data_IF_844150675499
#
_entry.id   IF_844150675499
#
_cell.length_a   1.000
_cell.length_b   1.000
_cell.length_c   1.000
_cell.angle_alpha   90.00
_cell.angle_beta   90.00
_cell.angle_gamma   90.00
#
_symmetry.space_group_name_H-M   'P 1'
#
loop_
_entity.id
_entity.type
_entity.pdbx_description
1 polymer ?
#
# COMPACT_ATOMS: atom_id res chain seq x y z
N UNK A 1 -4.23 -40.25 -2.12
CA UNK A 1 -4.27 -42.00 -3.07
C UNK A 1 -3.43 -40.78 -4.59
N UNK A 2 -1.87 -41.17 -3.99
CA UNK A 2 -1.03 -41.54 -5.86
C UNK A 2 -1.10 -39.91 -6.19
N UNK A 3 0.56 -39.49 -6.58
CA UNK A 3 1.51 -39.81 -6.78
C UNK A 3 1.86 -39.65 -8.73
N UNK A 4 1.78 -38.77 -9.61
CA UNK A 4 2.95 -38.00 -9.40
C UNK A 4 3.77 -38.39 -10.64
N UNK A 5 4.47 -37.66 -11.15
CA UNK A 5 5.07 -37.79 -13.00
C UNK A 5 6.59 -37.32 -12.77
N UNK A 6 7.74 -38.45 -13.22
CA UNK A 6 8.44 -38.34 -13.23
C UNK A 6 8.67 -39.02 -14.92
N UNK A 7 9.20 -38.51 -15.62
CA UNK A 7 10.21 -39.70 -16.62
C UNK A 7 11.03 -38.49 -17.30
N UNK A 8 12.75 -39.62 -16.99
CA UNK A 8 13.99 -38.55 -18.17
C UNK A 8 13.93 -39.83 -19.60
N UNK A 9 14.45 -39.19 -20.16
CA UNK A 9 14.88 -39.76 -21.36
C UNK A 9 16.19 -39.21 -22.29
N UNK A 10 17.61 -39.15 -23.16
CA UNK A 10 18.01 -40.37 -23.66
C UNK A 10 19.54 -39.97 -23.20
N UNK A 11 20.05 -41.07 -23.10
CA UNK A 11 21.44 -41.44 -23.79
C UNK A 11 22.15 -41.18 -25.28
N UNK A 12 23.43 -41.16 -25.90
CA UNK A 12 24.27 -41.53 -26.60
C UNK A 12 25.52 -41.46 -26.45
N UNK A 13 26.53 -41.73 -26.42
CA UNK A 13 27.30 -42.20 -26.86
C UNK A 13 28.14 -41.40 -27.86
N UNK A 14 29.33 -41.35 -28.04
CA UNK A 14 30.63 -42.42 -27.48
C UNK A 14 31.96 -41.80 -28.09
N UNK A 15 33.46 -42.32 -27.98
CA UNK A 15 34.60 -42.13 -27.85
C UNK A 15 35.15 -40.63 -28.14
N UNK A 16 36.63 -41.08 -27.55
CA UNK A 16 37.50 -41.72 -26.51
C UNK A 16 39.27 -41.24 -27.04
N UNK A 17 40.06 -40.89 -26.15
CA UNK A 17 41.49 -40.98 -26.45
C UNK A 17 42.03 -40.49 -25.51
N UNK A 18 42.75 -41.40 -24.30
CA UNK A 18 43.60 -41.47 -23.54
C UNK A 18 45.02 -40.69 -24.34
N UNK A 19 45.94 -40.34 -23.51
CA UNK A 19 47.13 -40.77 -22.43
C UNK A 19 48.10 -39.78 -21.52
N UNK A 20 48.07 -40.14 -20.47
CA UNK A 20 49.03 -39.45 -19.37
C UNK A 20 50.52 -38.52 -19.98
N UNK A 21 50.78 -37.84 -18.52
CA UNK A 21 51.79 -36.91 -18.32
C UNK A 21 51.82 -36.55 -17.01
N UNK A 22 52.99 -37.09 -16.30
CA UNK A 22 53.08 -36.85 -14.85
C UNK A 22 54.16 -35.48 -14.34
N UNK A 23 54.13 -34.51 -13.57
CA UNK A 23 55.12 -34.11 -12.35
C UNK A 23 54.84 -32.65 -12.42
N UNK A 24 55.45 -32.34 -10.89
CA UNK A 24 55.75 -31.37 -10.42
C UNK A 24 54.65 -30.32 -9.76
N UNK A 25 54.84 -29.80 -8.54
CA UNK A 25 54.40 -28.58 -7.55
C UNK A 25 55.94 -28.14 -7.24
N UNK A 26 55.99 -26.70 -7.65
CA UNK A 26 56.22 -26.04 -6.13
C UNK A 26 55.15 -25.10 -5.96
N UNK A 27 54.94 -24.14 -4.85
CA UNK A 27 55.17 -22.76 -4.27
C UNK A 27 53.56 -22.35 -3.90
N UNK A 28 52.86 -22.20 -2.79
CA UNK A 28 52.49 -21.56 -1.68
C UNK A 28 52.44 -20.15 -2.21
N UNK A 29 51.66 -19.41 -2.25
CA UNK A 29 51.13 -17.86 -2.22
C UNK A 29 50.37 -18.18 -0.90
N UNK A 30 49.69 -17.50 0.17
CA UNK A 30 48.51 -17.39 1.03
C UNK A 30 47.93 -16.65 0.10
N UNK A 31 46.74 -16.63 -0.08
CA UNK A 31 45.41 -16.10 0.01
C UNK A 31 45.00 -15.57 0.84
N UNK A 32 45.03 -14.33 0.87
CA UNK A 32 44.74 -13.15 2.13
C UNK A 32 43.29 -13.17 2.23
N UNK A 33 43.01 -13.09 3.35
CA UNK A 33 40.76 -13.55 3.33
C UNK A 33 40.98 -12.02 3.27
N UNK A 34 40.38 -11.75 2.12
CA UNK A 34 39.32 -10.53 2.36
C UNK A 34 37.90 -10.91 2.95
N UNK A 35 37.68 -10.54 4.18
CA UNK A 35 36.78 -10.30 4.73
C UNK A 35 35.76 -8.68 4.46
N UNK A 36 35.16 -9.14 3.49
CA UNK A 36 34.16 -7.53 2.96
C UNK A 36 32.88 -8.37 3.54
N UNK A 37 33.07 -7.72 4.85
CA UNK A 37 31.67 -7.64 5.71
C UNK A 37 31.28 -6.70 5.09
N UNK A 38 30.13 -6.95 4.32
CA UNK A 38 28.73 -6.35 3.39
C UNK A 38 28.44 -5.78 4.68
N UNK A 39 29.35 -5.09 5.73
CA UNK A 39 28.00 -3.74 6.82
C UNK A 39 26.58 -3.58 6.01
N UNK A 40 25.94 -4.16 6.39
CA UNK A 40 24.29 -3.61 5.91
C UNK A 40 24.29 -2.31 6.80
N UNK A 41 24.68 -1.15 6.12
CA UNK A 41 24.27 -0.17 7.01
C UNK A 41 22.51 0.15 6.82
N UNK A 42 22.14 -0.03 8.03
CA UNK A 42 20.31 0.30 8.55
C UNK A 42 20.90 1.98 8.47
N UNK A 43 20.57 2.50 6.95
CA UNK A 43 20.44 4.02 7.54
C UNK A 43 18.95 4.20 8.35
N UNK A 44 19.96 4.59 9.60
CA UNK A 44 18.14 5.09 10.56
C UNK A 44 18.15 6.85 10.09
N UNK A 45 16.91 7.09 9.30
CA UNK A 45 16.63 8.17 9.01
C UNK A 45 16.46 9.10 10.13
N UNK A 46 17.23 10.31 10.26
CA UNK A 46 17.28 11.32 10.99
C UNK A 46 16.23 11.98 11.65
N UNK A 47 15.99 12.06 13.27
CA UNK A 47 14.71 12.87 13.60
C UNK A 47 14.83 14.32 12.76
N UNK A 48 13.93 14.35 12.16
CA UNK A 48 13.13 16.18 11.38
C UNK A 48 13.04 15.93 10.01
N UNK A 49 13.14 14.93 9.73
CA UNK A 49 12.50 14.35 8.00
C UNK A 49 10.90 15.14 8.33
N UNK A 50 10.57 16.32 7.61
CA UNK A 50 9.46 16.59 7.79
C UNK A 50 8.54 15.98 6.60
N UNK A 51 7.54 15.16 7.08
CA UNK A 51 6.57 14.32 6.02
C UNK A 51 5.96 15.12 5.26
N UNK A 52 6.20 14.70 4.00
CA UNK A 52 5.57 15.76 2.49
C UNK A 52 4.80 15.01 1.82
N UNK A 53 3.34 15.31 1.70
CA UNK A 53 2.54 14.50 0.91
C UNK A 53 2.70 15.37 -0.49
N UNK A 54 3.27 14.26 -1.70
CA UNK A 54 3.38 15.07 -3.30
C UNK A 54 2.52 14.94 -4.01
N UNK A 55 1.77 15.59 -4.57
CA UNK A 55 1.17 15.39 -5.73
C UNK A 55 1.51 16.13 -7.23
N UNK A 56 0.24 15.72 -7.80
CA UNK A 56 0.38 16.03 -9.95
C UNK A 56 -0.73 15.81 -9.71
N UNK A 57 -0.99 16.79 -10.98
CA UNK A 57 -2.76 17.18 -11.56
C UNK A 57 -2.24 16.44 -12.88
N UNK A 58 -3.04 15.54 -12.64
CA UNK A 58 -3.13 14.59 -14.55
C UNK A 58 -3.80 15.19 -15.51
N UNK A 59 -5.00 16.71 -15.15
CA UNK A 59 -5.60 17.03 -16.11
C UNK A 59 -6.19 18.53 -15.57
N UNK A 60 -6.18 19.39 -16.34
CA UNK A 60 -6.49 21.09 -15.97
C UNK A 60 -7.98 21.22 -15.06
N UNK A 61 -8.40 19.54 -14.75
CA UNK A 61 -9.32 19.99 -13.80
C UNK A 61 -9.39 19.20 -12.53
N UNK A 62 -8.21 18.87 -12.57
CA UNK A 62 -7.69 19.05 -11.15
C UNK A 62 -7.23 19.81 -9.86
N UNK A 63 -7.78 19.86 -8.96
CA UNK A 63 -7.66 20.48 -8.17
C UNK A 63 -6.40 20.53 -6.92
N UNK A 64 -5.97 21.11 -6.72
CA UNK A 64 -4.65 21.04 -5.45
C UNK A 64 -5.03 20.49 -4.45
N UNK A 65 -5.17 19.66 -3.45
CA UNK A 65 -5.81 19.21 -1.92
C UNK A 65 -5.34 20.17 -1.16
N UNK A 66 -6.38 20.44 -0.25
CA UNK A 66 -6.48 21.43 0.58
C UNK A 66 -6.90 21.48 1.89
N UNK A 67 -5.97 21.90 3.30
CA UNK A 67 -6.81 22.02 4.24
C UNK A 67 -7.85 22.77 4.50
N UNK A 68 -8.44 22.38 5.57
CA UNK A 68 -9.92 23.26 6.11
C UNK A 68 -9.59 24.35 7.60
N UNK A 69 -8.50 23.52 7.78
CA UNK A 69 -8.31 24.16 9.25
C UNK A 69 -6.83 23.88 9.48
N UNK A 70 -5.70 24.50 10.08
CA UNK A 70 -4.31 25.00 10.88
C UNK A 70 -3.93 22.71 11.58
N UNK A 71 -4.91 22.39 11.60
CA UNK A 71 -4.81 21.10 12.54
C UNK A 71 -5.51 20.46 12.02
N UNK A 72 -6.08 20.18 10.87
CA UNK A 72 -7.07 19.08 9.92
C UNK A 72 -6.61 18.22 10.11
N UNK A 73 -6.63 17.40 10.36
CA UNK A 73 -6.30 15.83 10.06
C UNK A 73 -5.92 15.47 8.21
N UNK A 74 -7.02 15.96 7.56
CA UNK A 74 -7.38 15.70 6.26
C UNK A 74 -7.13 17.06 5.08
N UNK A 75 -6.63 16.13 4.12
CA UNK A 75 -6.55 17.49 2.80
C UNK A 75 -7.63 17.36 2.25
N UNK A 76 -8.62 17.98 2.09
CA UNK A 76 -10.20 18.43 1.55
C UNK A 76 -9.90 18.08 -0.10
N UNK A 77 -10.49 16.42 -0.31
CA UNK A 77 -10.30 16.46 -2.19
C UNK A 77 -11.39 17.03 -2.92
N UNK A 78 -11.01 17.36 -3.91
CA UNK A 78 -12.19 17.70 -5.16
C UNK A 78 -12.46 16.74 -6.03
N UNK A 79 -13.70 16.77 -6.66
CA UNK A 79 -14.33 15.82 -7.48
C UNK A 79 -13.24 16.73 -9.38
N UNK A 80 -13.48 16.25 -9.58
CA UNK A 80 -12.86 16.96 -11.36
C UNK A 80 -14.25 16.92 -12.30
N UNK A 81 -14.77 16.54 -11.80
CA UNK A 81 -16.24 16.46 -13.00
C UNK A 81 -17.31 16.74 -12.42
N UNK A 82 -18.43 16.45 -13.31
CA UNK A 82 -19.42 16.50 -12.59
C UNK A 82 -19.54 14.85 -12.26
N UNK A 83 -20.77 14.19 -11.43
CA UNK A 83 -21.53 12.63 -11.07
C UNK A 83 -22.77 13.05 -10.62
N UNK A 84 -23.64 11.95 -11.04
CA UNK A 84 -24.79 11.85 -10.15
C UNK A 84 -24.40 10.21 -9.39
N UNK A 85 -24.80 10.32 -7.83
CA UNK A 85 -24.35 9.24 -7.06
C UNK A 85 -25.66 8.74 -6.57
N UNK A 86 -26.39 7.82 -7.76
CA UNK A 86 -27.89 7.55 -7.65
C UNK A 86 -28.20 7.01 -6.01
N UNK A 87 -29.42 7.12 -5.80
CA UNK A 87 -30.18 6.81 -4.41
C UNK A 87 -29.45 5.61 -4.18
N UNK A 88 -29.33 4.80 -3.12
CA UNK A 88 -29.06 3.36 -2.83
C UNK A 88 -28.17 2.83 -3.58
N UNK A 89 -26.98 4.40 -4.33
CA UNK A 89 -26.22 3.42 -4.84
C UNK A 89 -24.55 3.82 -5.04
N UNK A 90 -23.70 3.73 -5.73
CA UNK A 90 -21.93 4.10 -5.48
C UNK A 90 -22.00 4.91 -7.14
N UNK A 91 -20.98 5.78 -6.82
CA UNK A 91 -20.03 6.45 -7.86
C UNK A 91 -18.58 6.41 -7.50
N UNK A 92 -17.79 6.45 -8.67
CA UNK A 92 -16.07 6.44 -8.44
C UNK A 92 -16.20 7.80 -9.41
N UNK A 93 -15.87 8.70 -7.96
CA UNK A 93 -14.95 10.19 -8.37
C UNK A 93 -14.23 10.58 -8.56
N UNK A 94 -13.53 10.36 -9.83
CA UNK A 94 -12.19 10.99 -9.87
C UNK A 94 -11.83 12.64 -9.58
N UNK A 95 -10.75 12.82 -9.09
CA UNK A 95 -9.96 13.64 -8.22
C UNK A 95 -9.08 14.42 -9.33
N UNK A 96 -8.32 13.78 -10.81
CA UNK A 96 -7.26 13.66 -11.55
C UNK A 96 -5.83 14.04 -10.80
N UNK A 97 -5.49 13.62 -9.71
CA UNK A 97 -4.26 13.87 -9.25
C UNK A 97 -4.00 12.39 -9.07
N UNK A 98 -2.71 12.21 -9.16
CA UNK A 98 -1.80 11.34 -9.00
C UNK A 98 -1.06 11.79 -7.12
N UNK A 99 -0.87 11.25 -6.77
CA UNK A 99 0.03 11.11 -4.91
C UNK A 99 1.18 10.11 -4.56
N UNK A 100 2.07 11.02 -3.97
CA UNK A 100 2.88 10.19 -3.23
C UNK A 100 3.17 10.13 -1.76
N UNK A 101 2.32 9.72 -1.27
CA UNK A 101 1.91 9.43 0.62
C UNK A 101 3.99 9.62 1.23
N UNK A 102 4.18 9.81 2.14
CA UNK A 102 5.46 9.59 2.91
C UNK A 102 5.83 8.70 3.23
N UNK A 103 6.75 7.91 3.70
CA UNK A 103 7.39 6.74 3.75
C UNK A 103 6.55 6.53 5.44
N UNK A 104 6.42 5.16 5.79
CA UNK A 104 5.64 4.55 6.86
C UNK A 104 3.96 5.19 7.25
N UNK A 105 2.99 5.68 5.92
CA UNK A 105 2.02 6.69 5.84
C UNK A 105 1.65 5.26 4.55
N UNK A 106 0.28 5.15 4.64
CA UNK A 106 -1.00 5.35 3.80
C UNK A 106 -2.04 6.25 3.44
N UNK A 107 -2.39 6.27 2.02
CA UNK A 107 -3.55 7.50 2.17
C UNK A 107 -4.77 6.60 2.53
N UNK A 108 -5.56 7.52 3.56
CA UNK A 108 -6.42 6.74 3.81
C UNK A 108 -7.87 8.42 3.09
N UNK A 109 -8.93 7.67 2.43
CA UNK A 109 -9.48 8.47 1.72
C UNK A 109 -11.27 8.84 2.66
N UNK A 110 -11.37 9.40 3.53
CA UNK A 110 -12.00 9.64 4.69
C UNK A 110 -13.34 10.18 4.04
N UNK A 111 -14.81 10.11 4.49
CA UNK A 111 -15.52 10.74 4.51
C UNK A 111 -15.29 12.24 5.07
N UNK A 112 -16.73 12.86 4.80
CA UNK A 112 -16.52 14.42 5.30
C UNK A 112 -18.01 14.61 5.86
N UNK A 113 -18.33 14.76 7.35
CA UNK A 113 -18.85 14.69 8.24
C UNK A 113 -20.25 15.32 7.91
N UNK A 114 -19.55 16.00 7.38
CA UNK A 114 -21.17 17.52 6.36
C UNK A 114 -22.17 16.45 5.54
N UNK A 115 -21.40 15.99 4.35
CA UNK A 115 -21.49 15.03 3.53
C UNK A 115 -22.53 13.46 4.46
N UNK A 116 -21.77 13.41 5.21
CA UNK A 116 -22.68 12.11 5.87
C UNK A 116 -23.75 12.54 6.45
N UNK A 117 -23.14 13.67 7.13
CA UNK A 117 -25.16 13.79 8.08
C UNK A 117 -25.83 14.33 7.56
N UNK A 118 -25.99 14.92 6.23
CA UNK A 118 -27.13 16.05 5.38
C UNK A 118 -27.50 14.80 4.30
N UNK A 119 -26.76 14.19 3.57
CA UNK A 119 -26.88 13.44 2.15
C UNK A 119 -26.68 12.35 2.41
N UNK A 120 -26.22 11.46 3.56
CA UNK A 120 -25.96 10.23 3.90
C UNK A 120 -25.39 9.47 2.62
N UNK A 121 -24.00 10.84 2.65
CA UNK A 121 -23.12 10.26 1.27
C UNK A 121 -21.92 9.70 2.33
N UNK A 122 -20.86 8.46 2.44
CA UNK A 122 -20.13 7.72 2.96
C UNK A 122 -18.73 7.50 1.72
N UNK A 123 -17.89 6.85 2.42
CA UNK A 123 -16.63 6.64 1.41
C UNK A 123 -16.33 5.12 1.98
N UNK A 124 -15.77 4.44 0.60
CA UNK A 124 -15.58 2.88 1.00
C UNK A 124 -14.09 2.68 0.07
N UNK A 125 -13.51 1.56 0.31
CA UNK A 125 -12.55 1.21 -0.40
C UNK A 125 -11.29 2.18 0.94
N UNK A 126 -10.69 3.23 -0.34
CA UNK A 126 -10.22 4.27 0.46
C UNK A 126 -8.80 3.87 1.48
N UNK A 127 -8.22 3.12 0.77
CA UNK A 127 -7.15 2.83 1.05
C UNK A 127 -6.14 3.24 -0.39
N UNK A 128 -5.44 4.68 -0.03
CA UNK A 128 -4.11 4.24 -1.08
C UNK A 128 -2.82 4.04 -0.62
N UNK A 129 -2.44 2.75 -1.39
CA UNK A 129 -1.30 2.31 -1.19
C UNK A 129 -0.24 3.64 -1.54
N UNK A 130 1.00 3.37 -0.76
CA UNK A 130 2.30 4.36 -0.63
C UNK A 130 2.68 4.65 -2.58
N UNK A 131 2.95 3.43 -2.73
CA UNK A 131 3.47 2.77 -4.67
C UNK A 131 2.56 2.99 -5.09
N UNK A 132 1.22 3.77 -4.88
CA UNK A 132 -0.08 3.60 -6.07
C UNK A 132 0.60 5.07 -6.62
N UNK A 133 0.48 4.90 -8.08
CA UNK A 133 1.28 6.14 -9.54
C UNK A 133 -0.08 6.24 -9.82
N UNK A 134 -1.52 5.70 -9.90
CA UNK A 134 -2.61 5.88 -10.65
C UNK A 134 -3.30 7.32 -10.21
N UNK A 135 -4.25 7.70 -10.85
CA UNK A 135 -5.49 8.21 -10.38
C UNK A 135 -6.00 7.90 -9.13
N UNK A 136 -6.13 9.18 -8.09
CA UNK A 136 -6.77 8.95 -6.89
C UNK A 136 -8.38 8.66 -7.44
N UNK A 137 -8.91 8.06 -6.93
CA UNK A 137 -10.09 7.64 -6.95
C UNK A 137 -11.25 7.53 -5.51
N UNK A 138 -12.38 8.46 -5.59
CA UNK A 138 -12.99 8.17 -4.60
C UNK A 138 -14.58 7.74 -4.46
N UNK A 139 -14.71 6.39 -3.61
CA UNK A 139 -15.87 5.20 -4.34
C UNK A 139 -16.63 5.46 -2.83
N UNK A 140 -17.66 6.68 -3.46
CA UNK A 140 -18.49 7.08 -2.85
C UNK A 140 -20.33 6.48 -2.71
N UNK A 141 -20.82 6.28 -1.49
CA UNK A 141 -21.64 5.61 -1.53
C UNK A 141 -22.59 6.16 -0.88
N UNK A 142 -23.98 6.61 -1.72
CA UNK A 142 -25.09 7.18 -1.11
C UNK A 142 -26.25 6.37 -0.25
N UNK A 143 -26.42 6.25 1.06
CA UNK A 143 -27.34 5.63 1.54
C UNK A 143 -28.70 6.52 1.44
N UNK A 144 -28.75 7.16 1.14
CA UNK A 144 -30.07 8.36 1.23
C UNK A 144 -31.13 7.87 0.26
N UNK A 145 -31.96 8.65 0.37
CA UNK A 145 -33.34 8.15 -0.59
C UNK A 145 -33.38 8.53 -2.02
N UNK A 146 -32.92 9.70 -2.29
CA UNK A 146 -32.63 10.44 -3.24
C UNK A 146 -31.03 10.51 -3.63
N UNK A 147 -31.17 10.71 -4.99
CA UNK A 147 -29.66 10.95 -5.90
C UNK A 147 -28.84 12.10 -5.14
N UNK A 148 -27.39 11.77 -4.97
CA UNK A 148 -26.98 13.13 -4.91
C UNK A 148 -26.13 13.60 -5.71
N UNK A 149 -26.29 14.78 -5.86
CA UNK A 149 -25.18 15.77 -7.64
C UNK A 149 -23.88 16.31 -6.74
N UNK A 150 -22.97 15.74 -7.36
CA UNK A 150 -21.53 15.92 -7.35
C UNK A 150 -21.15 16.90 -8.33
N UNK A 151 -20.80 18.13 -8.22
CA UNK A 151 -20.40 19.19 -9.52
C UNK A 151 -19.07 18.87 -9.29
N UNK A 152 -18.00 19.68 -10.89
CA UNK A 152 -16.61 19.66 -10.46
C UNK A 152 -16.00 21.14 -9.61
N UNK A 153 -15.32 20.58 -8.97
CA UNK A 153 -14.91 21.25 -8.19
C UNK A 153 -14.84 20.94 -6.84
N UNK A 154 -16.21 20.61 -6.50
CA UNK A 154 -16.68 20.11 -5.46
C UNK A 154 -16.00 19.60 -4.20
N UNK A 155 -16.12 19.53 -2.75
CA UNK A 155 -15.19 18.99 -1.49
C UNK A 155 -15.83 17.24 -1.67
N UNK A 156 -15.45 16.48 -1.81
CA UNK A 156 -16.24 14.82 -1.90
C UNK A 156 -15.46 14.30 -0.28
N UNK A 157 -13.96 14.26 -0.04
CA UNK A 157 -13.69 13.46 0.60
C UNK A 157 -12.78 14.33 1.40
N UNK A 158 -11.81 13.65 2.09
CA UNK A 158 -10.53 14.04 2.54
C UNK A 158 -9.36 13.08 3.01
N UNK A 159 -8.43 13.32 2.63
CA UNK A 159 -7.27 12.54 2.23
C UNK A 159 -6.25 12.61 3.66
N UNK A 160 -6.50 11.54 4.70
CA UNK A 160 -5.44 11.57 5.67
C UNK A 160 -4.13 10.20 5.86
N UNK A 161 -2.97 11.00 6.13
CA UNK A 161 -1.73 10.06 5.54
C UNK A 161 -2.05 9.44 7.32
N UNK A 162 -2.13 7.94 7.24
CA UNK A 162 -2.62 7.44 8.22
C UNK A 162 -1.25 6.67 8.59
N UNK A 163 -0.48 6.65 9.84
CA UNK A 163 0.88 5.93 9.71
C UNK A 163 0.54 4.58 9.85
N UNK A 164 1.70 3.98 9.48
CA UNK A 164 1.10 2.25 9.31
C UNK A 164 2.99 1.59 9.69
N UNK A 165 3.07 0.40 10.31
CA UNK A 165 3.97 -0.86 10.20
C UNK A 165 3.81 -1.51 8.82
N UNK A 166 5.05 -1.95 8.68
CA UNK A 166 5.25 -2.81 6.98
C UNK A 166 6.14 -3.74 7.95
N UNK A 167 5.08 -4.90 9.02
CA UNK A 167 5.78 -5.68 9.86
C UNK A 167 5.62 -7.09 8.73
N UNK A 168 7.08 -7.94 8.89
CA UNK A 168 7.12 -9.43 8.41
C UNK A 168 5.83 -10.19 8.95
N UNK A 169 5.15 -10.85 8.12
CA UNK A 169 4.43 -12.53 8.95
C UNK A 169 5.27 -13.26 9.09
N UNK A 170 4.89 -13.70 10.19
CA UNK A 170 5.37 -14.84 10.99
C UNK A 170 4.62 -15.52 11.47
N UNK A 171 4.31 -17.04 11.24
CA UNK A 171 3.49 -18.18 11.29
C UNK A 171 3.68 -18.91 12.77
N UNK A 172 2.87 -18.81 13.62
CA UNK A 172 3.42 -19.49 14.98
C UNK A 172 2.31 -20.66 15.63
N UNK A 173 2.78 -21.15 16.77
CA UNK A 173 1.90 -22.30 17.32
C UNK A 173 0.36 -22.03 18.05
N UNK A 174 1.06 -20.98 18.73
CA UNK A 174 0.04 -20.24 19.90
C UNK A 174 0.06 -18.47 20.18
N UNK A 175 -0.45 -17.86 20.67
CA UNK A 175 -0.16 -16.60 20.71
C UNK A 175 -0.24 -16.23 22.46
N UNK A 176 0.39 -15.45 22.62
CA UNK A 176 -0.01 -14.86 24.25
C UNK A 176 -1.32 -14.77 24.66
N UNK A 177 -1.68 -14.94 25.62
CA UNK A 177 -3.02 -14.46 26.53
C UNK A 177 -3.09 -13.60 27.19
N UNK A 178 -4.04 -12.92 26.82
CA UNK A 178 -4.58 -11.72 27.42
C UNK A 178 -5.61 -11.02 28.11
N UNK A 179 -5.94 -10.17 28.64
CA UNK A 179 -6.97 -9.96 29.58
C UNK A 179 -8.30 -9.97 29.18
N UNK A 180 -7.93 -9.29 27.24
CA UNK A 180 -9.13 -10.10 26.26
C UNK A 180 -9.54 -10.85 26.05
N UNK A 181 -8.35 -11.46 25.68
CA UNK A 181 -8.42 -13.15 25.36
C UNK A 181 -9.50 -13.34 24.08
N UNK A 182 -10.65 -14.09 23.75
CA UNK A 182 -11.33 -14.10 22.15
C UNK A 182 -12.59 -12.90 22.96
N UNK A 183 -12.58 -11.87 23.72
CA UNK A 183 -13.67 -11.01 23.70
C UNK A 183 -13.29 -10.09 22.62
N UNK A 184 -15.32 -10.42 22.27
CA UNK A 184 -15.05 -8.97 20.42
C UNK A 184 -16.55 -8.78 20.86
N UNK A 185 -16.47 -8.00 19.24
CA UNK A 185 -18.54 -8.18 19.04
C UNK A 185 -19.51 -7.53 20.50
N UNK A 186 -18.87 -6.62 20.86
CA UNK A 186 -19.77 -6.11 22.21
C UNK A 186 -19.73 -6.65 23.53
N UNK A 187 -18.68 -7.39 23.92
CA UNK A 187 -18.26 -8.15 25.00
C UNK A 187 -17.87 -7.22 26.49
N UNK A 188 -17.73 -5.36 25.81
CA UNK A 188 -17.63 -4.80 26.83
C UNK A 188 -19.28 -4.22 27.34
N UNK A 189 -19.90 -4.23 26.61
CA UNK A 189 -21.32 -3.78 27.46
C UNK A 189 -22.28 -3.49 25.83
N UNK A 190 -23.40 -3.50 26.21
CA UNK A 190 -24.48 -2.58 25.17
C UNK A 190 -24.77 -1.31 25.81
N UNK A 191 -24.77 -0.28 24.77
CA UNK A 191 -25.16 1.34 24.91
C UNK A 191 -26.23 1.48 24.12
#
# INVERSE_FOLDING_TARGET
MWTGWKNCAKISRFAGRSRNGSSEFPNTRPFSCSSSSSSTQIQTKMPGEVAVLRFVKLTENAHAPSKGSELAAGYDLKSAYDYTIPARGKELVKTDIQIQVPEGCYGRVAPRSGLAWKHHIDVGAGVIDADYTGNVGIVMFNHGPEDFKVKAGDRVAQLICEKICYPDIQEVKTVDETKRGAGGFGSTGQS
#
